data_IF_353853926443
#
_entry.id   IF_353853926443
#
_cell.length_a   1.000
_cell.length_b   1.000
_cell.length_c   1.000
_cell.angle_alpha   90.00
_cell.angle_beta   90.00
_cell.angle_gamma   90.00
#
_symmetry.space_group_name_H-M   'P 1'
#
loop_
_entity.id
_entity.type
_entity.pdbx_description
1 polymer ?
#
# COMPACT_ATOMS: atom_id res chain seq x y z
N UNK A 1 -5.82 -46.26 -20.47
CA UNK A 1 -6.40 -47.41 -18.83
C UNK A 1 -6.00 -46.27 -17.60
N UNK A 2 -7.02 -47.08 -16.63
CA UNK A 2 -7.07 -46.58 -15.29
C UNK A 2 -5.54 -46.30 -14.85
N UNK A 3 -4.96 -45.96 -12.90
CA UNK A 3 -6.00 -44.92 -12.10
C UNK A 3 -5.72 -44.04 -12.16
N UNK A 4 -5.89 -42.32 -11.31
CA UNK A 4 -7.48 -42.40 -10.35
C UNK A 4 -6.85 -42.89 -9.21
N UNK A 5 -6.35 -41.85 -8.50
CA UNK A 5 -6.13 -41.74 -7.10
C UNK A 5 -6.95 -40.71 -6.24
N UNK A 6 -7.26 -40.97 -4.98
CA UNK A 6 -8.91 -39.81 -4.20
C UNK A 6 -8.23 -39.29 -2.91
N UNK A 7 -8.58 -38.33 -2.49
CA UNK A 7 -8.21 -37.77 -0.99
C UNK A 7 -8.35 -38.12 0.03
N UNK A 8 -6.85 -37.49 1.11
CA UNK A 8 -6.81 -37.91 2.15
C UNK A 8 -7.91 -37.02 3.09
N UNK A 9 -7.91 -37.97 4.23
CA UNK A 9 -9.53 -38.00 5.28
C UNK A 9 -8.79 -36.97 6.65
N UNK A 10 -9.20 -35.77 6.88
CA UNK A 10 -9.19 -35.85 8.42
C UNK A 10 -9.54 -36.57 9.20
N UNK A 11 -9.09 -36.58 10.42
CA UNK A 11 -9.55 -37.13 11.76
C UNK A 11 -8.40 -36.54 13.01
N UNK A 12 -8.98 -35.83 13.87
CA UNK A 12 -8.12 -35.50 15.43
C UNK A 12 -7.66 -36.46 16.12
N UNK A 13 -7.39 -36.19 17.36
CA UNK A 13 -7.37 -35.65 18.51
C UNK A 13 -6.14 -34.64 19.18
N UNK A 14 -5.89 -34.42 19.88
CA UNK A 14 -6.44 -34.21 21.43
C UNK A 14 -6.30 -33.10 22.15
N UNK A 15 -7.22 -32.53 23.24
CA UNK A 15 -7.02 -31.73 24.63
C UNK A 15 -6.16 -31.79 25.34
N UNK A 16 -5.14 -30.99 26.41
CA UNK A 16 -4.84 -30.85 27.30
C UNK A 16 -4.85 -29.47 27.62
N UNK A 17 -4.99 -29.53 29.00
CA UNK A 17 -5.12 -27.87 29.89
C UNK A 17 -4.37 -27.94 30.91
N UNK A 18 -3.46 -27.14 31.11
CA UNK A 18 -2.66 -26.41 32.38
C UNK A 18 -2.05 -24.63 31.99
N UNK A 19 -2.88 -24.32 32.51
CA UNK A 19 -3.11 -23.94 34.21
C UNK A 19 -1.72 -23.16 34.69
N UNK A 20 -2.12 -22.05 35.64
CA UNK A 20 -1.30 -21.38 36.32
C UNK A 20 -0.52 -20.17 35.86
N UNK A 21 -0.24 -19.36 35.67
CA UNK A 21 1.00 -18.10 35.15
C UNK A 21 0.40 -16.38 36.02
N UNK A 22 -0.48 -16.13 36.34
CA UNK A 22 -0.97 -14.73 36.73
C UNK A 22 0.13 -13.70 37.56
N UNK A 23 1.02 -13.81 36.89
CA UNK A 23 2.10 -12.53 37.82
C UNK A 23 1.33 -10.80 37.49
N UNK A 24 1.00 -10.83 38.72
CA UNK A 24 0.58 -9.09 38.92
C UNK A 24 1.75 -8.38 39.47
N UNK A 25 2.11 -7.10 38.42
CA UNK A 25 2.74 -5.87 39.00
C UNK A 25 2.02 -5.42 39.34
N UNK A 26 2.78 -5.06 40.65
CA UNK A 26 1.63 -3.76 41.35
C UNK A 26 2.82 -2.54 41.58
N UNK A 27 2.55 -1.25 40.46
CA UNK A 27 2.92 -0.34 40.20
C UNK A 27 2.74 0.83 42.10
N UNK A 28 3.42 1.14 42.31
CA UNK A 28 3.73 1.41 43.75
C UNK A 28 3.45 3.05 43.04
N UNK A 29 2.72 4.26 43.53
CA UNK A 29 2.35 5.48 43.33
C UNK A 29 3.08 6.58 43.95
N UNK A 30 3.85 7.26 43.80
CA UNK A 30 4.14 8.75 44.88
C UNK A 30 4.34 9.74 44.07
N UNK A 31 3.42 11.04 44.57
CA UNK A 31 3.35 12.19 43.97
C UNK A 31 4.21 12.69 43.45
N UNK A 32 3.81 13.84 42.36
CA UNK A 32 4.31 14.73 41.81
C UNK A 32 4.08 16.37 42.51
N UNK A 33 4.92 17.27 43.08
CA UNK A 33 4.96 18.50 43.44
C UNK A 33 4.93 19.41 42.59
N UNK A 34 3.72 20.31 42.86
CA UNK A 34 3.93 21.52 42.03
C UNK A 34 4.59 22.57 42.41
N UNK A 35 5.56 23.27 41.86
CA UNK A 35 5.88 24.78 42.05
C UNK A 35 4.95 25.57 41.15
N UNK A 36 4.49 26.65 41.79
CA UNK A 36 4.24 27.81 40.89
C UNK A 36 4.83 29.00 41.35
N UNK A 37 5.12 29.55 39.65
CA UNK A 37 5.60 31.39 40.16
C UNK A 37 5.11 31.93 38.97
N UNK A 38 4.19 33.16 39.31
CA UNK A 38 3.91 34.31 39.08
C UNK A 38 4.65 35.25 38.85
N UNK A 39 4.29 35.97 36.88
CA UNK A 39 5.14 37.07 37.08
C UNK A 39 3.64 38.12 35.96
N UNK A 40 3.75 39.60 36.69
CA UNK A 40 2.61 40.12 35.85
C UNK A 40 2.72 41.50 36.02
N UNK A 41 2.34 42.23 34.20
CA UNK A 41 2.14 43.33 34.17
C UNK A 41 1.10 43.60 32.64
N UNK A 42 0.82 44.52 32.20
CA UNK A 42 -0.54 45.67 32.96
C UNK A 42 -0.82 46.65 32.04
N UNK A 43 -2.10 46.59 31.61
CA UNK A 43 -2.97 48.09 31.02
C UNK A 43 -2.56 48.23 29.73
N UNK A 44 -2.81 49.18 28.56
CA UNK A 44 -4.61 49.45 28.64
C UNK A 44 -5.21 49.77 27.34
N UNK A 45 -6.26 50.15 26.61
CA UNK A 45 -7.15 50.66 27.15
C UNK A 45 -7.61 51.49 25.74
N UNK A 46 -8.54 51.59 24.59
CA UNK A 46 -9.40 51.99 24.08
C UNK A 46 -10.03 53.82 24.80
N UNK A 47 -11.14 53.45 23.79
CA UNK A 47 -11.92 52.91 22.68
C UNK A 47 -12.00 53.90 21.65
N UNK A 48 -13.54 53.80 20.36
CA UNK A 48 -14.51 54.18 20.06
C UNK A 48 -14.61 53.38 18.84
N UNK A 49 -15.74 53.42 17.66
CA UNK A 49 -17.16 52.87 17.96
C UNK A 49 -17.71 51.80 17.28
N UNK A 50 -18.73 51.19 16.35
CA UNK A 50 -19.55 52.54 16.09
C UNK A 50 -21.29 51.52 16.01
N UNK A 51 -22.04 52.13 15.77
CA UNK A 51 -23.53 51.19 16.00
C UNK A 51 -24.11 50.57 14.82
N UNK A 52 -25.10 49.68 14.93
CA UNK A 52 -25.79 48.82 14.21
C UNK A 52 -26.62 48.46 14.54
N UNK A 53 -28.07 48.15 14.33
CA UNK A 53 -29.19 47.68 15.41
C UNK A 53 -30.31 46.97 14.61
N UNK A 54 -30.50 45.65 15.20
CA UNK A 54 -31.50 44.75 14.45
C UNK A 54 -32.33 43.71 14.69
N UNK A 55 -33.38 43.41 15.24
CA UNK A 55 -33.97 42.29 16.03
C UNK A 55 -34.86 41.66 16.82
N UNK A 56 -35.43 41.85 17.38
CA UNK A 56 -36.10 41.23 18.63
C UNK A 56 -37.40 39.87 17.70
N UNK A 57 -38.02 39.08 18.66
CA UNK A 57 -37.85 38.02 19.52
C UNK A 57 -38.24 36.87 19.05
N UNK A 58 -38.04 35.47 19.41
CA UNK A 58 -38.92 34.56 19.59
C UNK A 58 -38.38 33.70 21.06
N UNK A 59 -38.99 32.60 21.15
CA UNK A 59 -39.40 32.17 22.70
C UNK A 59 -39.07 30.86 22.19
N UNK A 60 -38.62 29.92 23.50
CA UNK A 60 -38.30 28.76 23.94
C UNK A 60 -39.65 27.89 24.33
N UNK A 61 -39.91 26.74 23.35
CA UNK A 61 -40.70 25.99 23.75
C UNK A 61 -40.57 24.61 24.54
N UNK A 62 -41.08 24.66 25.57
CA UNK A 62 -40.81 23.53 26.58
C UNK A 62 -41.90 22.49 26.09
N UNK A 63 -41.63 21.14 25.32
CA UNK A 63 -42.11 20.15 25.61
C UNK A 63 -41.22 19.19 25.02
N UNK A 64 -41.54 17.90 25.24
CA UNK A 64 -40.54 16.73 25.73
C UNK A 64 -40.39 15.92 24.47
N UNK A 65 -39.67 15.65 23.84
CA UNK A 65 -39.85 14.00 22.83
C UNK A 65 -38.56 12.77 23.32
N UNK A 66 -39.09 12.06 23.68
CA UNK A 66 -38.25 10.41 23.66
C UNK A 66 -38.00 10.22 22.49
N UNK A 67 -36.80 11.17 22.22
CA UNK A 67 -35.52 10.61 21.44
C UNK A 67 -35.03 9.56 22.42
N UNK A 68 -35.13 8.62 21.28
CA UNK A 68 -34.62 7.29 22.34
C UNK A 68 -33.28 7.24 21.20
N UNK A 69 -32.28 7.30 22.02
CA UNK A 69 -31.21 7.22 21.50
C UNK A 69 -30.51 6.14 21.26
N UNK A 70 -30.53 6.04 20.23
CA UNK A 70 -30.39 4.45 19.51
C UNK A 70 -28.88 3.91 19.55
N UNK A 71 -28.58 3.96 20.54
CA UNK A 71 -26.92 3.65 20.74
C UNK A 71 -26.40 2.64 19.61
N UNK A 72 -26.73 2.77 18.98
CA UNK A 72 -25.70 1.75 17.44
C UNK A 72 -24.15 2.55 18.14
N UNK A 73 -23.58 1.89 18.83
CA UNK A 73 -22.13 1.79 18.98
C UNK A 73 -20.98 1.33 17.95
N UNK A 74 -21.17 1.83 17.02
CA UNK A 74 -19.99 1.49 16.13
C UNK A 74 -18.82 0.40 16.54
N UNK A 75 -18.56 -0.37 15.68
CA UNK A 75 -17.26 -0.98 17.04
C UNK A 75 -16.27 0.05 16.59
N UNK A 76 -15.45 0.08 17.58
CA UNK A 76 -14.17 0.52 18.08
C UNK A 76 -12.99 0.13 17.28
N UNK A 77 -12.75 0.58 16.09
CA UNK A 77 -11.52 -0.50 15.48
C UNK A 77 -10.52 0.03 16.21
N UNK A 78 -9.17 -0.93 16.12
CA UNK A 78 -7.94 -0.73 16.52
C UNK A 78 -7.16 -0.07 15.99
N UNK A 79 -7.24 0.63 14.74
CA UNK A 79 -7.05 1.95 14.33
C UNK A 79 -7.75 3.31 13.65
N UNK A 80 -7.53 3.90 13.05
CA UNK A 80 -8.40 4.83 12.13
C UNK A 80 -8.68 4.23 11.24
N UNK A 81 -10.24 4.34 11.35
CA UNK A 81 -11.02 3.44 10.11
C UNK A 81 -12.20 4.50 9.70
N UNK A 82 -12.49 4.68 8.68
CA UNK A 82 -13.62 5.46 7.40
C UNK A 82 -14.13 4.78 7.12
N UNK A 83 -15.98 4.85 7.18
CA UNK A 83 -16.85 4.38 6.89
C UNK A 83 -17.08 5.08 5.43
N UNK A 84 -18.20 4.32 4.29
CA UNK A 84 -17.94 4.15 3.08
C UNK A 84 -17.23 5.32 2.52
N UNK A 85 -15.90 4.89 2.93
CA UNK A 85 -14.57 5.78 2.25
C UNK A 85 -14.46 5.59 0.39
N UNK A 86 -14.00 6.87 0.08
CA UNK A 86 -13.77 6.67 -1.30
C UNK A 86 -12.56 5.88 -1.64
N UNK A 87 -12.32 4.99 -2.51
CA UNK A 87 -11.47 4.60 -3.45
C UNK A 87 -10.23 5.28 -4.43
N UNK A 88 -11.14 5.82 -5.52
CA UNK A 88 -10.80 6.39 -6.56
C UNK A 88 -9.60 7.77 -6.04
N UNK A 89 -9.79 8.59 -5.39
CA UNK A 89 -8.39 9.17 -4.66
C UNK A 89 -7.21 8.38 -4.29
N UNK A 90 -7.59 7.17 -4.14
CA UNK A 90 -6.66 6.08 -3.46
C UNK A 90 -5.95 5.22 -4.55
N UNK A 91 -6.59 5.13 -5.95
CA UNK A 91 -5.69 4.57 -6.98
C UNK A 91 -4.94 5.34 -7.60
N UNK A 92 -4.09 4.96 -8.46
CA UNK A 92 -3.26 5.98 -9.60
C UNK A 92 -3.88 5.89 -11.00
N UNK A 93 -5.02 4.52 -11.17
CA UNK A 93 -5.73 4.88 -12.41
C UNK A 93 -6.95 6.29 -11.98
N UNK A 94 -7.07 6.72 -10.90
CA UNK A 94 -8.16 7.59 -10.37
C UNK A 94 -9.47 7.45 -10.86
N UNK A 95 -10.41 5.84 -10.68
CA UNK A 95 -11.01 5.31 -10.33
C UNK A 95 -11.84 4.77 -9.66
N UNK A 96 -13.00 3.79 -9.51
CA UNK A 96 -13.56 3.08 -8.65
C UNK A 96 -14.31 3.83 -7.12
N UNK A 97 -15.39 2.51 -7.10
CA UNK A 97 -16.35 3.02 -5.82
C UNK A 97 -16.06 3.44 -4.87
N UNK A 98 -16.61 2.81 -3.46
CA UNK A 98 -16.70 3.42 -1.69
C UNK A 98 -16.36 2.14 -1.30
N UNK A 99 -15.71 2.05 -0.40
CA UNK A 99 -15.37 0.64 0.55
C UNK A 99 -16.30 0.96 1.74
N UNK A 100 -16.93 -0.12 1.99
CA UNK A 100 -17.83 -0.16 3.32
C UNK A 100 -16.92 0.35 4.29
N UNK A 101 -16.03 -0.41 4.35
CA UNK A 101 -14.38 0.63 5.52
C UNK A 101 -13.60 0.59 5.17
N UNK A 102 -12.66 1.72 5.06
CA UNK A 102 -11.31 1.92 5.06
C UNK A 102 -10.66 2.09 6.52
N UNK A 103 -9.35 0.84 6.56
CA UNK A 103 -8.67 0.91 7.48
C UNK A 103 -7.41 1.33 7.12
N UNK A 104 -6.85 2.44 8.15
CA UNK A 104 -5.57 3.42 7.68
C UNK A 104 -4.37 3.24 9.07
N UNK A 105 -3.76 1.66 9.51
CA UNK A 105 -2.86 1.60 10.39
C UNK A 105 -2.14 2.10 10.04
N UNK A 106 -0.92 2.67 11.31
CA UNK A 106 0.22 3.46 10.98
C UNK A 106 0.86 2.47 11.89
N UNK A 107 1.10 1.32 12.30
CA UNK A 107 1.57 0.19 12.99
C UNK A 107 1.61 -0.81 12.19
N UNK A 108 2.67 -1.54 12.41
CA UNK A 108 1.98 -3.09 12.24
C UNK A 108 1.42 -3.74 12.23
N UNK A 109 1.72 -3.66 14.30
CA UNK A 109 0.82 -4.22 14.75
C UNK A 109 -1.03 -3.91 14.86
N UNK A 110 -1.00 -2.24 15.10
CA UNK A 110 -2.34 -2.28 14.73
C UNK A 110 -3.10 -2.43 13.01
N UNK A 111 -2.20 -3.06 12.08
CA UNK A 111 -2.53 -3.61 11.01
C UNK A 111 -3.48 -5.23 11.66
N UNK A 112 -2.58 -5.87 12.46
CA UNK A 112 -2.61 -7.21 12.64
C UNK A 112 -4.03 -7.46 13.60
N UNK A 113 -4.10 -6.27 14.62
CA UNK A 113 -5.15 -6.37 15.95
C UNK A 113 -6.44 -5.78 14.75
N UNK A 114 -5.95 -4.89 13.85
CA UNK A 114 -8.27 -4.49 13.17
C UNK A 114 -8.12 -5.55 11.96
N UNK A 115 -6.84 -6.27 11.38
CA UNK A 115 -7.08 -7.34 10.77
C UNK A 115 -7.98 -8.48 11.16
N UNK A 116 -7.74 -8.68 12.54
CA UNK A 116 -8.83 -9.82 13.27
C UNK A 116 -9.66 -9.36 13.93
N UNK A 117 -9.98 -7.97 14.43
CA UNK A 117 -11.59 -7.67 14.64
C UNK A 117 -12.20 -7.80 13.26
N UNK A 118 -11.44 -7.10 11.93
CA UNK A 118 -12.38 -6.84 11.11
C UNK A 118 -13.17 -8.45 10.65
N UNK A 119 -11.82 -9.53 10.81
CA UNK A 119 -12.41 -10.97 10.07
C UNK A 119 -13.62 -11.41 11.44
N UNK A 120 -13.07 -11.07 13.17
CA UNK A 120 -13.98 -11.38 13.70
C UNK A 120 -15.57 -11.18 13.41
N UNK A 121 -15.83 -10.00 13.39
CA UNK A 121 -16.99 -9.08 12.22
C UNK A 121 -17.66 -10.07 11.24
N UNK A 122 -16.39 -10.77 10.46
CA UNK A 122 -16.74 -11.33 9.36
C UNK A 122 -16.75 -10.25 7.88
N UNK A 123 -16.05 -9.63 7.79
CA UNK A 123 -16.16 -8.46 6.51
C UNK A 123 -15.16 -9.12 5.54
N UNK A 124 -15.20 -9.53 4.60
CA UNK A 124 -14.17 -9.59 3.26
C UNK A 124 -13.09 -8.53 3.39
N UNK A 125 -11.74 -8.97 3.98
CA UNK A 125 -10.82 -8.28 3.60
C UNK A 125 -9.67 -7.93 2.40
N UNK A 126 -9.44 -6.81 1.89
CA UNK A 126 -8.20 -6.18 1.01
C UNK A 126 -7.07 -5.29 1.41
N UNK A 127 -6.04 -5.55 0.64
CA UNK A 127 -5.17 -4.62 0.97
C UNK A 127 -5.10 -3.55 0.18
N UNK A 128 -5.15 -2.61 0.22
CA UNK A 128 -4.49 -1.37 -1.00
C UNK A 128 -3.16 -1.16 -0.56
N UNK A 129 -2.48 -0.95 -1.27
CA UNK A 129 -0.46 -0.28 -1.55
C UNK A 129 -0.96 1.18 -2.11
N UNK A 130 0.06 1.60 -2.92
CA UNK A 130 -0.28 3.15 -3.30
C UNK A 130 -1.49 2.73 -4.49
N UNK A 131 -2.09 1.83 -4.54
CA UNK A 131 -3.18 1.74 -5.70
C UNK A 131 -3.01 1.86 -7.15
N UNK A 132 -1.62 0.91 -7.27
CA UNK A 132 -1.07 1.25 -8.90
C UNK A 132 -1.33 0.28 -9.48
N UNK A 133 -2.05 -1.09 -9.39
CA UNK A 133 -2.04 -2.27 -10.11
C UNK A 133 -3.71 -2.61 -9.81
N UNK A 134 -4.11 -1.53 -9.35
CA UNK A 134 -5.99 -2.00 -8.56
C UNK A 134 -6.70 -1.22 -9.22
N UNK A 135 -8.11 -2.00 -9.50
CA UNK A 135 -9.49 -1.39 -10.32
C UNK A 135 -10.44 -1.70 -9.77
N UNK A 136 -11.19 -0.97 -8.90
CA UNK A 136 -12.25 -1.17 -8.36
C UNK A 136 -13.28 -0.68 -8.67
N UNK A 137 -14.37 -1.56 -8.92
CA UNK A 137 -15.72 -1.95 -9.78
C UNK A 137 -16.31 0.00 -9.18
N UNK A 138 -17.18 0.63 -10.10
CA UNK A 138 -17.65 1.85 -9.68
C UNK A 138 -18.76 1.85 -8.24
N UNK A 139 -19.66 0.20 -8.18
CA UNK A 139 -20.42 -0.12 -7.29
C UNK A 139 -19.34 -0.36 -6.25
N UNK A 140 -18.26 -0.40 -6.20
CA UNK A 140 -17.25 -0.19 -4.73
C UNK A 140 -17.25 -1.46 -4.12
N UNK A 141 -17.01 -2.15 -2.93
CA UNK A 141 -16.52 -2.91 -2.06
C UNK A 141 -17.07 -2.78 -0.91
N UNK A 142 -17.71 -4.10 -1.01
CA UNK A 142 -18.78 -4.29 0.41
C UNK A 142 -18.11 -4.73 1.44
N UNK A 143 -17.32 -4.32 1.68
CA UNK A 143 -15.73 -4.72 2.58
C UNK A 143 -14.93 -4.30 3.26
N UNK A 144 -13.67 -4.74 4.14
CA UNK A 144 -12.94 -3.77 4.92
C UNK A 144 -11.65 -3.47 3.75
N UNK A 145 -10.97 -2.38 3.31
CA UNK A 145 -9.98 -1.91 2.64
C UNK A 145 -9.11 -1.70 3.67
N UNK A 146 -7.72 -2.21 3.96
CA UNK A 146 -6.61 -1.75 4.61
C UNK A 146 -5.68 -1.11 3.75
N UNK A 147 -5.78 0.15 3.62
CA UNK A 147 -4.24 1.01 3.38
C UNK A 147 -3.12 1.04 4.09
N UNK A 148 -1.61 0.21 3.26
CA UNK A 148 -0.81 0.23 4.03
C UNK A 148 -0.28 2.01 4.10
N UNK A 149 -1.14 3.09 3.63
CA UNK A 149 -0.13 4.26 3.37
C UNK A 149 0.68 5.14 4.42
N UNK A 150 -0.23 4.85 5.86
CA UNK A 150 0.62 5.31 7.08
C UNK A 150 1.64 4.46 7.42
N UNK A 151 1.60 3.16 7.40
CA UNK A 151 3.09 2.19 7.10
C UNK A 151 4.44 2.90 6.72
N UNK A 152 4.77 3.87 6.80
CA UNK A 152 5.85 4.36 5.87
C UNK A 152 7.03 5.11 6.42
N UNK A 153 7.34 4.12 7.60
CA UNK A 153 8.81 4.21 8.22
C UNK A 153 9.50 3.48 7.58
N UNK A 154 11.29 4.01 7.51
CA UNK A 154 12.47 3.33 7.63
C UNK A 154 13.30 3.32 8.49
N UNK A 155 14.01 2.67 8.60
CA UNK A 155 15.25 2.62 10.24
C UNK A 155 16.17 1.83 9.19
N UNK A 156 17.29 1.80 10.44
CA UNK A 156 18.44 0.50 10.60
C UNK A 156 18.18 -0.77 11.19
N UNK A 157 18.75 -1.89 10.57
CA UNK A 157 18.42 -2.99 11.87
C UNK A 157 19.16 -2.78 12.59
N UNK A 158 18.63 -2.59 14.45
CA UNK A 158 19.19 -3.13 15.27
C UNK A 158 20.18 -4.59 15.53
N UNK A 159 21.53 -4.64 15.93
CA UNK A 159 22.46 -5.08 15.61
C UNK A 159 22.07 -6.20 16.93
N UNK A 160 21.55 -6.08 18.03
CA UNK A 160 21.36 -6.88 18.83
C UNK A 160 20.20 -7.35 19.02
N UNK A 161 19.77 -8.70 18.67
CA UNK A 161 18.57 -9.78 18.79
C UNK A 161 18.21 -9.33 17.28
N UNK A 162 17.51 -10.30 16.07
CA UNK A 162 16.24 -10.22 15.96
C UNK A 162 16.12 -9.46 14.78
N UNK A 163 16.46 -8.29 14.23
CA UNK A 163 16.01 -6.81 14.02
C UNK A 163 14.17 -6.43 14.56
N UNK A 164 14.27 -6.09 15.23
CA UNK A 164 13.50 -5.14 15.81
C UNK A 164 12.47 -5.02 14.78
N UNK A 165 11.16 -5.05 15.02
CA UNK A 165 10.57 -4.33 14.11
C UNK A 165 9.52 -3.30 14.57
N UNK A 166 9.49 -3.36 15.91
CA UNK A 166 9.14 -2.07 16.83
C UNK A 166 10.13 -0.96 16.38
N UNK A 167 9.95 0.46 16.93
CA UNK A 167 10.93 1.42 16.27
C UNK A 167 11.29 1.58 17.84
N UNK A 168 12.66 0.50 18.41
CA UNK A 168 12.85 0.59 19.49
C UNK A 168 13.95 1.99 19.96
N UNK A 169 13.55 2.47 20.83
CA UNK A 169 13.91 3.57 20.99
C UNK A 169 13.37 5.29 20.40
N UNK A 170 12.58 6.26 21.21
CA UNK A 170 12.24 7.55 21.29
C UNK A 170 13.25 8.13 20.43
N UNK A 171 13.73 8.49 19.52
CA UNK A 171 14.23 9.39 18.42
C UNK A 171 12.84 10.52 18.39
N UNK A 172 12.29 11.38 18.70
CA UNK A 172 11.80 12.51 18.49
C UNK A 172 11.81 13.10 17.07
N UNK A 173 12.40 12.66 16.02
CA UNK A 173 12.16 13.13 14.93
C UNK A 173 10.90 13.85 14.70
N UNK A 174 11.34 15.35 14.75
CA UNK A 174 9.58 15.89 14.53
C UNK A 174 8.96 15.26 13.13
N UNK A 175 7.63 16.10 13.05
CA UNK A 175 6.97 15.57 11.82
C UNK A 175 7.51 16.26 10.49
N UNK A 176 8.42 16.86 10.56
CA UNK A 176 9.69 17.37 9.55
C UNK A 176 10.24 16.36 8.49
N UNK A 177 10.56 15.49 9.69
CA UNK A 177 12.24 14.81 9.02
C UNK A 177 11.77 13.09 8.93
N UNK A 178 10.51 12.39 8.51
CA UNK A 178 10.01 11.55 8.43
C UNK A 178 10.67 10.42 6.82
N UNK A 179 12.17 11.31 6.64
CA UNK A 179 12.43 10.93 5.19
C UNK A 179 13.78 10.51 5.14
N UNK A 180 14.56 10.67 6.23
CA UNK A 180 16.20 10.62 6.48
C UNK A 180 16.39 9.89 7.92
N UNK A 181 16.89 8.74 6.49
CA UNK A 181 18.18 7.69 7.44
C UNK A 181 19.66 8.52 7.44
N UNK A 182 20.26 8.99 8.27
CA UNK A 182 21.34 9.80 8.15
C UNK A 182 22.46 8.45 7.61
N UNK A 183 23.14 9.16 6.78
CA UNK A 183 24.76 8.34 6.16
C UNK A 183 25.43 8.59 7.44
N UNK A 184 25.96 7.21 8.20
CA UNK A 184 26.70 7.58 8.35
C UNK A 184 28.05 7.07 7.81
N UNK A 185 29.58 7.93 8.81
CA UNK A 185 30.84 7.73 8.38
C UNK A 185 31.39 6.77 8.84
N UNK A 186 30.59 4.88 8.90
CA UNK A 186 31.61 4.27 9.07
C UNK A 186 31.11 3.15 8.00
N UNK A 187 32.65 2.89 7.27
CA UNK A 187 32.17 2.46 6.35
C UNK A 187 32.23 0.41 6.19
N UNK A 188 32.02 0.43 7.81
CA UNK A 188 32.03 -1.07 7.78
C UNK A 188 30.34 -1.86 8.34
N UNK A 189 29.17 -0.36 9.35
CA UNK A 189 27.87 -0.75 8.34
C UNK A 189 27.37 -1.49 7.47
N UNK A 190 26.33 -2.27 7.38
CA UNK A 190 25.92 -2.87 6.54
C UNK A 190 24.61 -1.58 5.49
N UNK A 191 24.90 -2.21 4.62
CA UNK A 191 23.84 -1.00 3.97
C UNK A 191 22.33 -1.34 3.92
N UNK A 192 21.90 -1.75 5.01
CA UNK A 192 20.65 -2.65 5.22
C UNK A 192 19.14 -1.37 5.64
N UNK A 193 18.25 -1.50 5.70
CA UNK A 193 17.17 -1.02 6.02
C UNK A 193 15.77 -1.85 6.11
N UNK A 194 15.16 -1.54 7.53
CA UNK A 194 14.09 -2.52 7.67
C UNK A 194 13.01 -0.95 7.21
N UNK A 195 11.94 -1.26 6.79
CA UNK A 195 11.14 -1.05 5.64
C UNK A 195 9.84 -1.35 5.66
N UNK A 196 8.76 -0.75 6.02
CA UNK A 196 7.36 -0.99 6.25
C UNK A 196 6.41 -1.15 5.05
N UNK A 197 5.52 -1.98 4.92
CA UNK A 197 4.97 -1.99 3.76
C UNK A 197 4.10 -0.53 3.15
N UNK A 198 4.19 0.55 3.68
CA UNK A 198 3.66 0.97 3.46
C UNK A 198 4.31 2.24 2.82
N UNK A 199 5.64 2.21 2.25
CA UNK A 199 7.02 2.70 2.14
C UNK A 199 6.75 2.99 0.45
N UNK A 200 6.22 4.51 -0.03
CA UNK A 200 6.02 4.86 -1.55
C UNK A 200 7.70 4.30 -2.15
N UNK A 201 7.44 3.41 -2.94
CA UNK A 201 8.97 2.73 -4.03
C UNK A 201 9.68 3.88 -4.39
N UNK A 202 8.96 4.91 -5.06
CA UNK A 202 9.57 5.80 -5.77
C UNK A 202 10.64 6.84 -4.38
N UNK A 203 9.79 7.18 -2.95
CA UNK A 203 10.78 7.13 -1.74
C UNK A 203 11.69 7.29 -1.63
N UNK A 204 11.23 5.30 -1.40
CA UNK A 204 12.77 4.62 -1.62
C UNK A 204 14.01 4.62 -1.87
N UNK A 205 13.45 4.81 -3.56
CA UNK A 205 14.36 4.89 -4.34
C UNK A 205 15.68 6.26 -4.40
N UNK A 206 14.89 7.38 -3.77
CA UNK A 206 15.37 8.74 -3.78
C UNK A 206 15.87 8.75 -2.06
N UNK A 207 15.91 7.62 -0.98
CA UNK A 207 16.55 7.97 -0.03
C UNK A 207 17.61 6.92 0.14
N UNK A 208 17.54 6.11 -0.77
CA UNK A 208 18.90 5.15 -0.90
C UNK A 208 19.69 5.48 -1.25
N UNK A 209 19.09 6.59 -3.27
CA UNK A 209 20.53 7.52 -4.10
C UNK A 209 20.85 8.70 -2.82
N UNK A 210 20.08 9.32 -1.69
CA UNK A 210 20.30 9.84 -0.83
C UNK A 210 21.79 9.53 0.24
N UNK A 211 22.28 7.98 0.29
CA UNK A 211 23.07 7.53 1.10
C UNK A 211 24.22 6.97 0.31
N UNK A 212 23.93 7.02 -0.92
CA UNK A 212 24.70 6.30 -1.71
C UNK A 212 24.55 4.61 -2.18
N UNK A 213 23.29 4.09 -2.00
CA UNK A 213 23.59 2.50 -2.07
C UNK A 213 22.42 2.36 -3.38
N UNK A 214 23.42 1.71 -4.30
CA UNK A 214 22.98 0.59 -5.04
C UNK A 214 21.98 -0.67 -5.02
N UNK A 215 21.02 -0.76 -5.69
CA UNK A 215 20.10 -2.06 -6.02
C UNK A 215 18.91 -1.50 -6.21
N UNK A 216 18.37 -0.15 -6.62
CA UNK A 216 16.65 0.07 -6.61
C UNK A 216 16.58 1.13 -7.84
N UNK A 217 18.01 1.48 -8.30
CA UNK A 217 17.82 2.42 -9.76
C UNK A 217 16.65 1.41 -10.13
N UNK A 218 16.90 0.03 -11.00
CA UNK A 218 15.43 -0.83 -11.48
C UNK A 218 13.97 0.13 -11.07
N UNK A 219 13.88 0.48 -10.25
CA UNK A 219 12.07 0.67 -10.23
C UNK A 219 12.22 2.10 -9.88
N UNK A 220 12.94 2.83 -10.22
CA UNK A 220 13.42 3.89 -10.92
C UNK A 220 11.94 4.56 -11.64
N UNK A 221 10.73 5.26 -11.89
CA UNK A 221 9.23 5.20 -12.40
C UNK A 221 8.47 4.30 -12.14
N UNK A 222 8.62 3.53 -11.13
CA UNK A 222 7.89 2.29 -10.58
C UNK A 222 6.88 2.70 -9.16
N UNK A 223 5.32 3.34 -9.82
CA UNK A 223 4.27 3.75 -8.67
C UNK A 223 4.20 2.48 -7.74
N UNK A 224 3.84 2.91 -6.39
CA UNK A 224 3.27 1.96 -5.71
C UNK A 224 3.98 1.61 -4.77
N UNK A 225 3.67 1.03 -3.43
CA UNK A 225 4.17 1.09 -1.64
C UNK A 225 4.94 -0.41 -1.80
N UNK A 226 6.04 -0.38 -0.87
CA UNK A 226 6.94 -1.70 -0.61
C UNK A 226 6.21 -3.40 -0.64
N UNK A 227 4.64 -2.68 0.25
CA UNK A 227 4.27 -4.09 0.19
C UNK A 227 3.29 -5.09 -0.67
N UNK A 228 2.57 -4.34 -1.11
CA UNK A 228 2.65 -4.53 -2.72
C UNK A 228 3.74 -4.92 -4.29
N UNK A 229 4.55 -3.91 -4.18
CA UNK A 229 5.92 -4.33 -4.91
C UNK A 229 6.19 -5.51 -4.51
N UNK A 230 6.55 -6.04 -2.95
CA UNK A 230 7.02 -7.98 -2.78
C UNK A 230 6.06 -8.47 -2.89
N UNK A 231 5.17 -8.22 -3.18
CA UNK A 231 4.06 -9.37 -3.48
C UNK A 231 3.86 -9.54 -5.05
N UNK A 232 3.86 -8.30 -5.63
CA UNK A 232 4.10 -8.51 -7.30
C UNK A 232 5.39 -8.79 -7.89
N UNK A 233 6.79 -9.01 -7.20
CA UNK A 233 8.07 -9.13 -7.76
C UNK A 233 8.05 -7.85 -8.16
N UNK A 234 7.60 -6.40 -8.20
CA UNK A 234 7.80 -5.31 -8.97
C UNK A 234 9.14 -4.87 -9.58
N UNK A 235 9.27 -4.86 -11.29
CA UNK A 235 10.67 -4.95 -11.61
C UNK A 235 10.23 -5.35 -13.20
N UNK A 236 11.32 -5.62 -14.10
CA UNK A 236 11.40 -5.74 -15.01
C UNK A 236 13.07 -6.16 -15.94
N UNK A 237 13.04 -5.60 -17.25
CA UNK A 237 14.43 -6.09 -17.77
C UNK A 237 15.90 -5.01 -17.32
N UNK A 238 15.64 -4.57 -16.06
CA UNK A 238 16.72 -3.75 -15.39
C UNK A 238 16.85 -4.26 -14.41
N UNK A 239 16.29 -5.65 -13.56
CA UNK A 239 16.16 -6.02 -12.15
C UNK A 239 14.94 -5.85 -11.67
N UNK A 240 14.51 -6.67 -10.65
CA UNK A 240 13.39 -6.71 -9.73
C UNK A 240 13.84 -6.24 -8.50
N UNK A 241 12.58 -6.01 -7.76
CA UNK A 241 12.42 -5.67 -5.82
C UNK A 241 13.56 -6.58 -5.30
N UNK A 242 12.97 -7.82 -5.72
CA UNK A 242 13.22 -8.80 -4.31
C UNK A 242 15.05 -9.14 -4.43
N UNK A 243 15.73 -8.70 -5.69
CA UNK A 243 17.01 -8.46 -5.74
C UNK A 243 17.82 -8.08 -4.38
N UNK A 244 16.95 -7.32 -3.70
CA UNK A 244 17.94 -6.35 -2.80
C UNK A 244 16.84 -6.82 -1.49
N UNK A 245 15.86 -7.71 -1.66
CA UNK A 245 15.07 -8.27 -0.39
C UNK A 245 15.57 -9.12 0.26
N UNK A 246 15.75 -9.09 1.28
CA UNK A 246 17.27 -10.25 2.48
C UNK A 246 15.97 -10.67 3.07
N UNK A 247 15.23 -10.50 3.89
CA UNK A 247 13.92 -11.24 5.04
C UNK A 247 12.46 -9.89 4.82
N UNK A 248 11.17 -11.16 4.72
CA UNK A 248 10.04 -10.31 4.87
C UNK A 248 9.35 -11.18 6.41
N UNK A 249 8.36 -9.72 6.81
CA UNK A 249 7.54 -10.00 8.12
C UNK A 249 6.04 -10.16 7.54
N UNK A 250 5.61 -11.03 7.13
CA UNK A 250 4.14 -11.44 6.73
C UNK A 250 3.32 -11.57 7.78
N UNK A 251 1.57 -11.38 7.08
CA UNK A 251 0.74 -11.83 8.26
C UNK A 251 -0.16 -12.61 7.25
N UNK A 252 -0.19 -14.18 7.84
CA UNK A 252 -0.85 -15.10 7.10
C UNK A 252 -2.20 -15.20 7.69
N UNK A 253 -3.00 -16.12 6.23
CA UNK A 253 -4.22 -16.11 6.09
C UNK A 253 -5.16 -16.86 7.62
N UNK A 254 -4.24 -16.81 8.65
CA UNK A 254 -4.88 -17.79 9.94
C UNK A 254 -4.71 -16.78 10.75
N UNK A 255 -3.94 -15.73 10.56
CA UNK A 255 -3.70 -14.27 11.70
C UNK A 255 -2.45 -14.92 12.30
N UNK A 256 -1.01 -15.78 12.25
CA UNK A 256 -0.21 -15.95 12.18
C UNK A 256 0.92 -14.95 11.73
N UNK A 257 1.86 -14.45 12.41
CA UNK A 257 2.92 -13.50 12.20
C UNK A 257 4.15 -14.41 12.01
N UNK A 258 4.70 -14.45 10.47
CA UNK A 258 6.25 -15.30 10.41
C UNK A 258 7.08 -14.12 9.47
N UNK A 259 8.29 -14.56 9.61
CA UNK A 259 9.36 -14.50 8.58
C UNK A 259 9.70 -15.01 7.92
N UNK A 260 10.33 -14.83 6.76
CA UNK A 260 11.08 -15.33 5.85
C UNK A 260 12.43 -14.98 5.40
N UNK A 261 13.04 -15.64 4.95
CA UNK A 261 14.19 -15.21 4.21
C UNK A 261 14.08 -15.22 2.98
N UNK A 262 14.30 -14.23 1.44
CA UNK A 262 15.04 -14.77 0.00
C UNK A 262 14.81 -15.49 -0.23
N UNK A 263 15.81 -16.65 0.37
CA UNK A 263 15.57 -18.17 -0.27
C UNK A 263 14.27 -18.76 0.04
N UNK A 264 13.93 -18.84 1.22
CA UNK A 264 11.65 -19.84 1.68
C UNK A 264 10.96 -18.93 0.23
N UNK A 265 11.26 -17.73 0.06
CA UNK A 265 10.08 -17.38 -0.65
C UNK A 265 10.31 -17.49 -2.47
N UNK A 266 11.74 -17.93 -2.83
CA UNK A 266 11.48 -18.17 -4.12
C UNK A 266 10.48 -17.32 -5.35
N UNK A 267 11.05 -15.78 -5.42
CA UNK A 267 10.06 -15.08 -6.26
C UNK A 267 10.28 -15.26 -8.10
N UNK A 268 9.48 -15.36 -8.13
CA UNK A 268 9.18 -15.19 -9.97
C UNK A 268 8.23 -14.29 -10.63
N UNK A 269 8.73 -14.54 -11.95
CA UNK A 269 7.92 -13.02 -13.17
C UNK A 269 6.30 -12.67 -12.50
N UNK A 270 6.65 -10.99 -11.91
CA UNK A 270 5.56 -10.99 -11.65
C UNK A 270 4.45 -11.39 -10.22
N UNK A 271 5.49 -12.17 -9.43
CA UNK A 271 4.71 -13.13 -8.40
C UNK A 271 5.89 -13.14 -7.47
N UNK A 272 6.08 -12.50 -6.12
CA UNK A 272 6.61 -12.66 -4.83
C UNK A 272 6.39 -14.15 -4.19
N UNK A 273 5.65 -15.50 -4.29
CA UNK A 273 5.32 -16.04 -4.50
C UNK A 273 4.63 -16.39 -2.71
N UNK A 274 4.17 -15.19 -2.03
CA UNK A 274 3.86 -15.35 -0.90
C UNK A 274 2.34 -15.96 -0.60
N UNK A 275 1.74 -16.38 -1.52
CA UNK A 275 0.05 -16.80 -1.99
C UNK A 275 -0.43 -15.49 -0.99
N UNK A 276 -1.36 -16.09 -0.42
CA UNK A 276 -2.52 -14.87 0.35
C UNK A 276 -2.11 -13.56 1.39
N UNK A 277 -0.71 -14.23 1.46
CA UNK A 277 0.21 -13.90 2.82
C UNK A 277 0.43 -11.79 2.90
N UNK A 278 0.02 -11.46 3.67
CA UNK A 278 0.26 -9.72 3.42
C UNK A 278 1.59 -9.62 4.02
N UNK A 279 2.04 -8.76 3.20
CA UNK A 279 3.36 -8.15 3.45
C UNK A 279 3.26 -6.99 4.51
N UNK A 280 3.64 -7.08 5.75
CA UNK A 280 3.98 -5.71 6.85
C UNK A 280 4.78 -5.22 6.66
N UNK A 281 6.11 -5.62 6.34
CA UNK A 281 7.38 -4.95 5.95
C UNK A 281 8.46 -6.04 5.58
N UNK A 282 9.70 -5.52 4.93
CA UNK A 282 11.05 -6.16 4.51
C UNK A 282 12.27 -5.44 4.61
N UNK A 283 13.49 -6.20 5.43
CA UNK A 283 14.88 -6.28 6.01
C UNK A 283 15.51 -6.40 4.15
N UNK A 284 15.55 -4.83 3.96
CA UNK A 284 16.30 -4.60 1.94
C UNK A 284 17.74 -4.36 2.47
N UNK A 285 18.85 -5.39 1.76
CA UNK A 285 19.99 -4.92 1.97
C UNK A 285 20.50 -4.17 0.42
N UNK A 286 21.45 -3.68 0.51
CA UNK A 286 21.99 -2.71 -1.11
C UNK A 286 23.51 -2.82 -0.93
N UNK A 287 24.28 -2.36 -2.16
CA UNK A 287 25.17 -2.33 -2.44
C UNK A 287 25.68 -0.89 -2.22
N UNK A 288 27.38 -0.58 -1.56
CA UNK A 288 27.85 0.66 -1.37
C UNK A 288 28.07 1.23 -2.66
N UNK A 289 27.97 2.45 -2.92
CA UNK A 289 28.24 3.08 -4.53
C UNK A 289 28.27 4.28 -3.90
N UNK A 290 27.74 5.33 -5.12
CA UNK A 290 28.23 6.74 -4.70
C UNK A 290 26.92 7.46 -4.77
N UNK A 291 26.71 8.42 -4.40
CA UNK A 291 25.06 9.03 -4.98
C UNK A 291 25.08 9.53 -6.09
N UNK A 292 26.57 10.26 -6.32
CA UNK A 292 26.68 10.61 -8.47
C UNK A 292 26.39 9.52 -8.84
N UNK A 293 26.72 8.12 -9.14
CA UNK A 293 26.72 6.86 -9.29
C UNK A 293 25.21 6.57 -9.54
N UNK A 294 25.02 6.69 -8.23
CA UNK A 294 23.31 6.00 -8.02
C UNK A 294 22.19 6.65 -8.97
N UNK A 295 22.52 8.36 -8.87
CA UNK A 295 21.92 8.81 -9.21
C UNK A 295 21.49 9.67 -10.60
N UNK A 296 23.16 8.81 -11.40
CA UNK A 296 22.44 9.02 -13.08
C UNK A 296 22.43 7.75 -13.45
N UNK A 297 22.63 6.82 -13.08
CA UNK A 297 21.93 5.38 -13.04
C UNK A 297 20.46 5.16 -12.98
N UNK A 298 19.39 5.86 -12.14
CA UNK A 298 18.44 6.56 -12.11
C UNK A 298 18.32 7.30 -13.01
N UNK A 299 18.79 8.04 -13.26
CA UNK A 299 18.30 9.35 -14.41
C UNK A 299 18.74 8.58 -15.98
N UNK A 300 19.27 7.75 -16.15
CA UNK A 300 19.24 6.93 -17.23
C UNK A 300 17.98 6.14 -17.54
N UNK A 301 17.88 5.12 -16.68
CA UNK A 301 16.54 4.06 -16.60
C UNK A 301 15.46 5.46 -16.45
N UNK A 302 15.29 6.09 -15.87
CA UNK A 302 14.13 7.03 -16.54
C UNK A 302 13.78 7.86 -17.70
N UNK A 303 15.11 7.85 -18.46
CA UNK A 303 14.89 8.74 -19.57
C UNK A 303 14.47 7.39 -20.79
N UNK A 304 14.96 6.17 -20.69
CA UNK A 304 14.18 5.04 -21.43
C UNK A 304 12.76 4.50 -21.12
N UNK A 305 12.80 4.33 -19.65
CA UNK A 305 11.17 4.24 -19.38
C UNK A 305 10.44 5.05 -19.97
N UNK A 306 10.66 6.67 -19.86
CA UNK A 306 9.50 7.27 -20.30
C UNK A 306 9.51 7.66 -21.53
N UNK A 307 10.15 7.61 -22.57
CA UNK A 307 10.40 7.35 -23.62
C UNK A 307 9.28 6.24 -24.38
N UNK A 308 9.42 5.39 -23.54
CA UNK A 308 8.98 4.03 -23.80
C UNK A 308 7.51 3.86 -23.23
N UNK A 309 6.67 4.42 -22.03
CA UNK A 309 5.76 4.18 -21.43
C UNK A 309 5.23 5.74 -20.79
N UNK A 310 4.06 5.65 -20.29
CA UNK A 310 3.14 6.53 -20.02
C UNK A 310 2.78 6.91 -18.91
N UNK A 311 4.41 7.22 -18.13
CA UNK A 311 4.65 7.65 -16.70
C UNK A 311 3.96 8.56 -15.88
N UNK A 312 3.71 8.99 -16.59
CA UNK A 312 3.16 10.90 -16.06
C UNK A 312 1.51 10.86 -15.81
N UNK A 313 0.91 9.83 -16.40
CA UNK A 313 -0.74 9.73 -16.84
C UNK A 313 -1.27 8.87 -16.33
N UNK A 314 -2.31 9.36 -15.55
CA UNK A 314 -3.50 8.26 -14.45
C UNK A 314 -3.35 7.08 -15.57
N UNK A 315 -2.81 5.63 -15.05
CA UNK A 315 -3.01 4.20 -15.22
C UNK A 315 -2.34 3.82 -14.09
N UNK A 316 -3.27 2.35 -14.67
CA UNK A 316 -2.69 1.05 -13.99
C UNK A 316 -1.33 0.31 -14.26
N UNK A 317 -0.67 0.90 -14.52
CA UNK A 317 0.53 0.22 -15.13
C UNK A 317 0.51 -0.64 -16.07
N UNK A 318 0.95 -2.06 -16.81
CA UNK A 318 0.26 -3.02 -17.92
C UNK A 318 -1.22 -3.48 -17.00
N UNK A 319 -2.05 -3.39 -18.26
CA UNK A 319 -3.10 -3.82 -18.28
C UNK A 319 -3.41 -5.32 -17.82
N UNK A 320 -2.50 -6.14 -19.19
CA UNK A 320 -2.11 -7.31 -19.12
C UNK A 320 -0.86 -7.86 -19.03
N UNK A 321 -1.06 -9.34 -18.98
CA UNK A 321 0.39 -10.06 -18.52
C UNK A 321 0.66 -9.89 -20.05
N UNK A 322 2.00 -10.38 -20.28
CA UNK A 322 2.70 -11.16 -21.43
C UNK A 322 2.45 -12.61 -22.07
N UNK A 323 1.93 -12.73 -23.10
CA UNK A 323 1.40 -13.86 -23.54
C UNK A 323 2.48 -14.82 -23.34
N UNK A 324 2.62 -15.88 -23.52
CA UNK A 324 3.61 -17.07 -23.38
C UNK A 324 4.46 -16.75 -24.89
N UNK A 325 5.71 -16.52 -25.09
CA UNK A 325 6.75 -16.60 -26.22
C UNK A 325 6.30 -17.57 -27.36
N UNK A 326 6.51 -18.61 -27.23
CA UNK A 326 6.05 -19.43 -27.87
C UNK A 326 4.93 -19.84 -28.64
N UNK A 327 3.39 -18.69 -27.92
CA UNK A 327 2.26 -18.73 -28.34
C UNK A 327 1.96 -17.09 -29.27
N UNK A 328 3.42 -16.26 -28.62
CA UNK A 328 2.96 -15.33 -29.50
C UNK A 328 4.33 -14.41 -30.70
N UNK A 329 5.00 -15.36 -30.96
CA UNK A 329 6.15 -15.61 -31.78
C UNK A 329 7.03 -14.24 -30.98
N UNK A 330 6.84 -14.58 -29.20
CA UNK A 330 7.84 -13.65 -28.72
C UNK A 330 7.45 -12.08 -28.34
N UNK A 331 6.11 -11.60 -29.05
CA UNK A 331 5.31 -10.27 -29.57
C UNK A 331 4.76 -10.23 -27.31
N UNK A 332 5.38 -9.07 -26.78
CA UNK A 332 4.85 -8.73 -25.88
C UNK A 332 2.93 -8.22 -26.21
N UNK A 333 2.32 -8.32 -24.80
CA UNK A 333 0.87 -8.12 -24.62
C UNK A 333 0.63 -6.62 -25.75
N UNK A 334 1.65 -5.71 -25.14
CA UNK A 334 1.24 -4.00 -25.97
C UNK A 334 1.73 -4.08 -27.62
N UNK A 335 2.85 -5.01 -27.70
CA UNK A 335 3.00 -4.78 -29.21
C UNK A 335 1.88 -5.86 -30.01
N UNK A 336 1.25 -6.76 -29.21
CA UNK A 336 -0.10 -7.40 -30.01
C UNK A 336 -1.30 -6.59 -30.10
N UNK A 337 -1.26 -5.67 -28.98
CA UNK A 337 -2.56 -4.30 -29.23
C UNK A 337 -2.18 -3.53 -30.45
N UNK A 338 -1.03 -3.36 -30.32
CA UNK A 338 -0.37 -2.41 -31.73
C UNK A 338 -0.40 -2.83 -32.66
N UNK A 339 -0.47 -3.99 -33.00
CA UNK A 339 -0.50 -4.47 -34.53
C UNK A 339 -1.96 -4.98 -34.54
N UNK A 340 -3.08 -5.10 -33.63
CA UNK A 340 -4.13 -5.02 -34.38
C UNK A 340 -4.83 -3.67 -34.44
N UNK A 341 -4.27 -2.70 -33.97
CA UNK A 341 -5.15 -1.67 -34.20
C UNK A 341 -5.40 -0.59 -32.69
N UNK A 342 -5.39 -1.47 -31.73
CA UNK A 342 -5.66 -0.96 -31.05
C UNK A 342 -5.66 0.45 -29.74
N UNK A 343 -4.70 0.97 -30.30
CA UNK A 343 -4.15 2.11 -29.60
C UNK A 343 -4.70 3.07 -29.96
N UNK A 344 -4.93 3.95 -29.04
CA UNK A 344 -6.08 5.29 -28.62
C UNK A 344 -7.76 5.08 -29.10
N UNK A 345 -7.74 3.40 -28.73
CA UNK A 345 -9.40 3.22 -28.47
C UNK A 345 -9.74 3.34 -27.42
N UNK A 346 -11.36 3.46 -27.21
CA UNK A 346 -11.98 4.67 -25.91
C UNK A 346 -12.76 4.39 -25.68
N UNK A 347 -13.28 4.27 -24.47
CA UNK A 347 -14.60 4.51 -23.83
C UNK A 347 -14.60 5.26 -22.30
N UNK A 348 -15.66 5.83 -22.97
CA UNK A 348 -15.90 7.49 -21.87
C UNK A 348 -14.66 8.14 -21.94
N UNK A 349 -13.85 8.66 -20.90
CA UNK A 349 -12.91 8.70 -20.97
C UNK A 349 -11.39 8.16 -20.00
N UNK A 350 -11.72 6.57 -20.30
CA UNK A 350 -10.51 5.65 -20.74
C UNK A 350 -10.49 5.81 -22.06
N UNK A 351 -8.46 5.63 -22.06
CA UNK A 351 -8.10 5.87 -23.63
C UNK A 351 -6.88 4.55 -23.43
N UNK A 352 -6.54 3.76 -24.68
CA UNK A 352 -5.51 3.40 -24.76
C UNK A 352 -4.15 4.00 -24.99
N UNK A 353 -3.19 3.98 -24.48
CA UNK A 353 -1.72 5.14 -24.56
C UNK A 353 -1.74 4.82 -25.85
N UNK A 354 -1.08 6.49 -26.79
CA UNK A 354 -0.52 6.06 -27.96
C UNK A 354 0.84 6.08 -28.41
N UNK A 355 1.44 5.82 -26.47
CA UNK A 355 2.74 5.60 -26.46
C UNK A 355 2.95 4.42 -26.20
N UNK A 356 1.91 3.47 -25.65
CA UNK A 356 1.95 2.34 -25.21
C UNK A 356 0.74 1.09 -24.90
N UNK A 357 0.51 0.00 -25.78
CA UNK A 357 -0.73 -0.54 -26.57
C UNK A 357 -1.14 -0.97 -25.02
N UNK A 358 -0.07 -1.55 -23.72
CA UNK A 358 -0.45 -2.37 -22.73
C UNK A 358 -1.39 -1.07 -21.63
N UNK A 359 -1.30 -0.27 -21.51
CA UNK A 359 -1.28 1.19 -20.79
C UNK A 359 -2.33 1.59 -21.23
N UNK A 360 -4.19 1.62 -20.12
CA UNK A 360 -4.95 2.95 -20.62
C UNK A 360 -5.15 3.98 -19.35
N UNK A 361 -5.38 5.01 -20.04
CA UNK A 361 -4.79 5.78 -19.57
C UNK A 361 -6.59 6.77 -19.23
N UNK A 362 -6.82 7.01 -18.22
CA UNK A 362 -7.96 8.22 -17.83
C UNK A 362 -7.53 9.53 -18.05
N UNK A 363 -7.93 10.31 -19.10
CA UNK A 363 -7.82 11.19 -19.67
C UNK A 363 -8.32 12.32 -18.37
N UNK A 364 -8.99 11.77 -17.93
CA UNK A 364 -9.98 12.76 -16.49
C UNK A 364 -11.64 12.56 -16.66
N UNK A 365 -12.32 11.80 -15.69
CA UNK A 365 -13.36 11.97 -15.75
C UNK A 365 -14.24 9.99 -15.61
N UNK A 366 -13.13 9.31 -16.24
CA UNK A 366 -13.05 7.88 -16.70
C UNK A 366 -13.79 7.14 -15.42
N UNK A 367 -14.70 6.11 -15.62
CA UNK A 367 -15.61 5.55 -14.62
C UNK A 367 -14.60 3.81 -14.37
N UNK A 368 -14.57 3.02 -13.26
CA UNK A 368 -14.16 1.85 -13.63
C UNK A 368 -14.48 0.78 -14.84
N UNK A 369 -16.11 1.14 -14.79
CA UNK A 369 -16.60 0.71 -15.85
C UNK A 369 -16.42 0.61 -17.54
N UNK A 370 -15.95 2.29 -17.65
CA UNK A 370 -15.27 2.57 -18.73
C UNK A 370 -14.26 1.70 -19.41
N UNK A 371 -12.98 1.42 -18.06
CA UNK A 371 -11.75 1.01 -18.13
C UNK A 371 -12.03 -0.67 -18.14
N UNK A 372 -13.12 -0.77 -17.49
CA UNK A 372 -12.97 -2.88 -17.99
C UNK A 372 -13.69 -2.98 -19.29
N UNK A 373 -14.61 -2.03 -19.93
CA UNK A 373 -15.47 -2.15 -20.77
C UNK A 373 -14.09 -2.19 -22.13
N UNK A 374 -13.29 -1.39 -21.95
CA UNK A 374 -11.88 -1.42 -22.96
C UNK A 374 -10.96 -2.27 -22.81
N UNK A 375 -10.94 -2.57 -21.79
CA UNK A 375 -9.73 -4.07 -21.14
C UNK A 375 -10.64 -5.27 -21.95
N UNK A 376 -12.16 -5.41 -21.90
CA UNK A 376 -12.66 -6.73 -23.20
C UNK A 376 -12.78 -6.53 -24.31
N UNK A 377 -12.72 -5.01 -24.58
CA UNK A 377 -12.79 -4.72 -26.02
C UNK A 377 -11.40 -5.10 -26.95
N UNK A 378 -10.50 -4.62 -26.10
CA UNK A 378 -9.27 -5.23 -26.52
C UNK A 378 -8.58 -6.94 -26.34
N UNK A 379 -9.07 -7.34 -25.17
CA UNK A 379 -9.07 -9.16 -25.38
C UNK A 379 -9.67 -9.58 -26.13
N UNK A 380 -11.07 -9.58 -26.79
CA UNK A 380 -12.08 -9.44 -28.22
C UNK A 380 -10.80 -8.94 -29.40
N UNK A 381 -10.43 -8.33 -29.23
CA UNK A 381 -9.37 -6.94 -30.55
C UNK A 381 -8.31 -7.88 -30.80
N UNK A 382 -7.74 -8.65 -29.82
CA UNK A 382 -6.63 -9.18 -29.81
C UNK A 382 -6.97 -10.90 -30.12
N UNK A 383 -7.63 -11.64 -29.31
CA UNK A 383 -8.18 -12.84 -29.81
C UNK A 383 -8.52 -12.73 -31.29
N UNK A 384 -10.08 -11.82 -31.82
CA UNK A 384 -10.32 -12.12 -33.02
C UNK A 384 -8.85 -11.90 -34.41
N UNK A 385 -8.10 -11.45 -33.87
CA UNK A 385 -7.16 -11.08 -34.95
C UNK A 385 -5.96 -12.03 -34.89
N UNK A 386 -5.45 -12.77 -33.75
CA UNK A 386 -4.63 -13.02 -34.01
C UNK A 386 -4.67 -14.70 -32.84
N UNK A 387 -5.66 -14.83 -32.16
CA UNK A 387 -6.00 -16.20 -31.83
C UNK A 387 -5.13 -16.30 -29.99
N UNK A 388 -4.74 -15.03 -29.75
CA UNK A 388 -4.20 -15.27 -28.60
C UNK A 388 -5.29 -14.58 -27.59
N UNK A 389 -5.39 -15.17 -26.55
CA UNK A 389 -6.10 -14.73 -25.46
C UNK A 389 -5.29 -14.13 -24.59
N UNK A 390 -5.26 -12.75 -23.96
CA UNK A 390 -4.71 -11.81 -22.90
C UNK A 390 -5.16 -12.18 -21.82
N UNK A 391 -4.38 -11.92 -21.04
CA UNK A 391 -5.13 -12.32 -19.55
C UNK A 391 -4.41 -11.02 -18.50
N UNK A 392 -5.45 -10.32 -17.41
CA UNK A 392 -5.45 -9.63 -17.06
C UNK A 392 -3.77 -9.06 -15.64
N UNK A 393 -3.02 -8.49 -15.67
CA UNK A 393 -2.26 -8.18 -14.74
C UNK A 393 -2.77 -7.60 -13.59
N UNK A 394 -3.27 -6.16 -13.87
CA UNK A 394 -4.14 -5.43 -13.32
C UNK A 394 -5.40 -6.28 -12.33
N UNK A 395 -5.17 -5.70 -10.99
CA UNK A 395 -6.25 -6.88 -10.05
C UNK A 395 -7.77 -6.03 -10.13
N UNK A 396 -8.61 -6.21 -10.33
CA UNK A 396 -10.16 -6.00 -10.63
C UNK A 396 -10.76 -6.38 -9.70
N UNK A 397 -11.44 -5.70 -8.47
CA UNK A 397 -11.78 -5.21 -7.60
C UNK A 397 -13.83 -5.07 -7.48
#
# INVERSE_FOLDING_TARGET
MRPFAAPWKRSPPARRCSSSGRATWTTSAKPSTRNSTTASSSRGSTPDDVVGEGGLPWACPRAGSNHRITMTTEPTWPCAAIRDADLAPRTTMRVGGRARWLFEPAHPDEFVEAWRAAREEGLEVRVLGGGANVLVSDDGFDGAVFSTARMARIFRPHREEGADWSAGAEERVGEASLGRVGATGDESEPCELVVWAGKGLLALVRATRELGWSGLEPLAGVPGHLGGGIAMNAGGRYGELWDVVRRVRLLLPDGEIVERERAECNPSYRNGNLGDAIVLGAVLGFERSTRHTVEERVRELLREKSAAQPLTEHSSGCIFKNPDPELSDGRSAGKLIEDVGGKQLSRGAAVVSPKHGNFIVNTGGARALDVIGLIEDLRRLVRDRTGIELETEVRIW
#
